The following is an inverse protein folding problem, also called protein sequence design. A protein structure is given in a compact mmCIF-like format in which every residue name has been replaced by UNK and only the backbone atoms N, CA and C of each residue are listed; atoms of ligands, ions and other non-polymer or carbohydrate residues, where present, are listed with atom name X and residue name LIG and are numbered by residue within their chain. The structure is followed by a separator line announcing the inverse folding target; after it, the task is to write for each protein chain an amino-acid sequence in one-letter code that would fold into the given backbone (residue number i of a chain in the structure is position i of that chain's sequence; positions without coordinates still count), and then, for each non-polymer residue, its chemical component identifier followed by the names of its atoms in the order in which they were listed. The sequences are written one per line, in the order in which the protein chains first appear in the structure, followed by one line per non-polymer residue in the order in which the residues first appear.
data_IF_132717554706
#
_entry.id   IF_132717554706
#
_cell.length_a   1.000
_cell.length_b   1.000
_cell.length_c   1.000
_cell.angle_alpha   90.00
_cell.angle_beta   90.00
_cell.angle_gamma   90.00
#
_symmetry.space_group_name_H-M   'P 1'
#
loop_
_entity.id
_entity.type
_entity.pdbx_description
1 polymer ?
#
# COMPACT_ATOMS: atom_id res chain seq x y z
N UNK A 1 36.08 10.84 -3.05
CA UNK A 1 35.21 9.47 -2.33
C UNK A 1 33.86 9.76 -3.22
N UNK A 2 33.77 9.08 -4.13
CA UNK A 2 32.81 8.59 -4.43
C UNK A 2 31.71 8.15 -3.30
N UNK A 3 29.98 8.82 -2.79
CA UNK A 3 29.12 8.24 -2.12
C UNK A 3 28.79 7.56 -3.00
N UNK A 4 29.11 6.38 -2.09
CA UNK A 4 28.06 5.12 -2.71
C UNK A 4 26.85 5.26 -2.58
N UNK A 5 26.00 5.55 -2.91
CA UNK A 5 24.65 6.02 -2.99
C UNK A 5 23.99 4.57 -3.09
N UNK A 6 23.48 4.11 -2.18
CA UNK A 6 22.63 2.73 -2.23
C UNK A 6 21.73 3.35 -2.98
N UNK A 7 21.55 2.19 -4.13
CA UNK A 7 19.82 2.03 -5.24
C UNK A 7 19.45 1.16 -4.48
N UNK A 8 18.47 0.87 -3.94
CA UNK A 8 17.71 0.01 -3.28
C UNK A 8 17.00 -0.55 -4.15
N UNK A 9 16.66 -0.34 -5.40
CA UNK A 9 16.20 -1.21 -6.33
C UNK A 9 16.74 -2.61 -7.08
N UNK A 10 18.04 -2.43 -6.45
CA UNK A 10 19.06 -3.54 -7.03
C UNK A 10 19.02 -4.76 -6.01
N UNK A 11 18.38 -4.66 -4.34
CA UNK A 11 18.31 -5.48 -3.93
C UNK A 11 17.02 -6.27 -3.62
N UNK A 12 16.38 -6.07 -4.72
CA UNK A 12 15.25 -7.16 -5.08
C UNK A 12 15.03 -7.13 -6.50
N UNK A 13 14.41 -8.78 -6.86
CA UNK A 13 14.46 -9.02 -8.40
C UNK A 13 13.33 -8.20 -9.15
N UNK A 14 12.14 -8.14 -8.35
CA UNK A 14 10.87 -7.41 -8.82
C UNK A 14 10.72 -6.52 -8.20
N UNK A 15 9.88 -5.03 -9.17
CA UNK A 15 9.23 -3.89 -8.29
C UNK A 15 8.08 -3.67 -8.31
N UNK A 16 7.35 -3.66 -6.80
CA UNK A 16 6.33 -2.39 -6.64
C UNK A 16 5.40 -4.01 -7.01
N UNK A 17 4.34 -3.17 -7.62
CA UNK A 17 3.13 -3.78 -7.74
C UNK A 17 3.00 -5.37 -8.55
N UNK A 18 4.61 -5.91 -9.57
CA UNK A 18 5.11 -6.60 -9.90
C UNK A 18 5.72 -8.08 -9.20
N UNK A 19 5.64 -7.78 -7.83
CA UNK A 19 5.88 -8.58 -7.02
C UNK A 19 4.34 -9.60 -6.80
N UNK A 20 3.30 -8.97 -7.05
CA UNK A 20 2.34 -9.53 -6.48
C UNK A 20 1.52 -10.81 -7.35
N UNK A 21 1.16 -11.69 -6.52
CA UNK A 21 0.70 -13.17 -6.80
C UNK A 21 -0.09 -12.44 -8.51
N UNK A 22 -0.18 -13.44 -9.38
CA UNK A 22 -1.18 -13.14 -10.09
C UNK A 22 -2.42 -13.80 -10.01
N UNK A 23 -3.43 -13.21 -10.05
CA UNK A 23 -5.07 -12.73 -9.84
C UNK A 23 -5.52 -14.40 -9.96
N UNK A 24 -5.03 -15.31 -10.54
CA UNK A 24 -5.22 -16.80 -10.86
C UNK A 24 -4.71 -17.69 -9.72
N UNK A 25 -3.54 -17.31 -9.84
CA UNK A 25 -2.72 -17.92 -8.52
C UNK A 25 -3.10 -17.41 -7.22
N UNK A 26 -3.86 -15.98 -7.41
CA UNK A 26 -4.61 -15.95 -5.68
C UNK A 26 -5.65 -16.22 -5.69
N UNK A 27 -6.51 -16.89 -6.87
CA UNK A 27 -7.81 -17.32 -6.61
C UNK A 27 -7.55 -18.90 -6.15
N UNK A 28 -6.75 -19.68 -6.51
CA UNK A 28 -6.26 -21.06 -6.54
C UNK A 28 -6.06 -21.03 -4.92
N UNK A 29 -5.14 -20.08 -4.39
CA UNK A 29 -5.33 -19.91 -3.06
C UNK A 29 -6.36 -19.85 -1.91
N UNK A 30 -6.70 -19.06 -2.16
CA UNK A 30 -8.01 -18.31 -1.82
C UNK A 30 -9.52 -19.82 -1.43
N UNK A 31 -9.48 -20.14 -3.04
CA UNK A 31 -10.61 -21.03 -2.93
C UNK A 31 -11.05 -22.10 -1.97
N UNK A 32 -9.88 -22.57 -1.57
CA UNK A 32 -10.16 -23.58 -0.48
C UNK A 32 -10.80 -22.91 0.63
N UNK A 33 -10.36 -21.71 0.71
CA UNK A 33 -10.96 -20.79 2.18
C UNK A 33 -11.68 -20.18 2.12
N UNK A 34 -12.53 -20.05 1.35
CA UNK A 34 -13.61 -19.31 0.81
C UNK A 34 -15.23 -19.91 1.34
N UNK A 35 -15.20 -20.65 2.30
CA UNK A 35 -16.18 -21.15 3.17
C UNK A 35 -15.93 -20.99 4.51
N UNK A 36 -16.30 -19.62 4.77
CA UNK A 36 -15.90 -19.38 6.24
C UNK A 36 -17.58 -18.62 6.56
N UNK A 37 -17.80 -19.69 7.46
CA UNK A 37 -19.44 -19.00 8.29
C UNK A 37 -19.16 -17.96 9.09
N UNK A 38 -18.51 -17.20 8.82
CA UNK A 38 -18.82 -15.50 9.44
C UNK A 38 -19.42 -14.66 8.03
N UNK A 39 -19.22 -14.90 6.98
CA UNK A 39 -20.74 -14.79 5.73
C UNK A 39 -21.60 -14.79 6.13
N UNK A 40 -22.43 -15.00 7.12
CA UNK A 40 -23.89 -15.41 7.73
C UNK A 40 -24.19 -13.91 7.68
N UNK A 41 -25.77 -13.98 7.58
CA UNK A 41 -26.54 -12.72 8.26
C UNK A 41 -26.57 -11.86 9.36
N UNK A 42 -25.60 -12.74 10.34
CA UNK A 42 -25.48 -12.25 11.48
C UNK A 42 -23.98 -11.90 11.87
N UNK A 43 -23.47 -12.10 11.00
CA UNK A 43 -21.70 -11.76 11.28
C UNK A 43 -21.96 -9.93 10.80
N UNK A 44 -20.75 -9.15 11.85
CA UNK A 44 -20.81 -7.80 11.46
C UNK A 44 -19.99 -7.31 10.32
N UNK A 45 -19.19 -8.34 9.58
CA UNK A 45 -18.47 -8.43 8.19
C UNK A 45 -19.70 -7.44 6.85
N UNK A 46 -19.06 -6.34 6.57
CA UNK A 46 -19.77 -5.72 5.53
C UNK A 46 -18.72 -6.19 4.62
N UNK A 47 -17.56 -5.86 4.13
CA UNK A 47 -16.51 -5.98 3.00
C UNK A 47 -15.89 -6.99 3.51
N UNK A 48 -15.50 -8.66 2.75
CA UNK A 48 -15.36 -9.26 3.01
C UNK A 48 -14.48 -9.62 1.65
N UNK A 49 -14.03 -10.64 1.55
CA UNK A 49 -12.76 -11.48 0.09
C UNK A 49 -13.54 -11.50 -1.03
N UNK A 50 -14.80 -11.23 -0.79
CA UNK A 50 -16.00 -12.22 -2.20
C UNK A 50 -16.17 -10.62 -2.85
N UNK A 51 -15.80 -9.56 -3.14
CA UNK A 51 -16.15 -8.36 -3.79
C UNK A 51 -14.73 -8.22 -4.28
N UNK A 52 -13.60 -8.17 -3.49
CA UNK A 52 -12.23 -7.80 -4.04
C UNK A 52 -12.31 -6.44 -4.05
N UNK A 53 -12.30 -6.04 -2.60
CA UNK A 53 -12.60 -4.79 -2.31
C UNK A 53 -11.14 -4.36 -1.78
N UNK A 54 -10.60 -2.66 -1.47
CA UNK A 54 -9.43 -2.98 -0.96
C UNK A 54 -9.03 -2.70 0.23
N UNK A 55 -10.24 -2.87 1.36
CA UNK A 55 -9.74 -2.83 3.09
C UNK A 55 -10.96 -3.86 2.99
N UNK A 56 -10.96 -4.66 3.88
CA UNK A 56 -11.70 -5.00 4.70
C UNK A 56 -13.00 -4.05 5.56
N UNK A 57 -14.12 -4.17 6.11
CA UNK A 57 -14.87 -3.59 7.06
C UNK A 57 -15.59 -4.18 7.82
N UNK A 58 -15.91 -3.86 8.90
CA UNK A 58 -16.70 -4.42 9.94
C UNK A 58 -17.53 -3.12 10.51
N UNK A 59 -18.77 -3.56 10.80
CA UNK A 59 -19.91 -2.83 11.24
C UNK A 59 -19.47 -3.03 12.75
N UNK A 60 -18.98 -1.54 13.76
CA UNK A 60 -18.62 -1.56 15.15
C UNK A 60 -20.01 -0.61 15.57
N UNK A 61 -21.25 -0.89 15.02
CA UNK A 61 -22.45 0.10 15.59
C UNK A 61 -22.34 1.54 15.19
N UNK A 62 -23.68 2.12 15.53
CA UNK A 62 -23.65 3.86 15.55
C UNK A 62 -23.46 4.21 14.32
N UNK A 63 -23.46 3.23 13.19
CA UNK A 63 -23.80 3.99 11.97
C UNK A 63 -22.07 3.86 11.31
N UNK A 64 -21.35 3.51 11.81
CA UNK A 64 -20.27 3.19 11.37
C UNK A 64 -19.43 1.99 11.10
N UNK A 65 -18.71 1.61 10.25
CA UNK A 65 -17.40 1.00 10.11
C UNK A 65 -16.09 1.01 10.26
N UNK A 66 -15.61 -0.04 10.63
CA UNK A 66 -14.07 -0.22 10.50
C UNK A 66 -13.51 -0.72 9.90
N UNK A 67 -12.39 -0.20 9.00
CA UNK A 67 -11.61 -0.48 7.76
C UNK A 67 -10.80 -1.01 8.07
N UNK A 68 -10.30 -1.96 7.84
CA UNK A 68 -8.82 -2.72 7.92
C UNK A 68 -8.08 -3.14 6.77
N UNK A 69 -6.74 -3.04 6.25
CA UNK A 69 -5.80 -2.99 4.79
C UNK A 69 -4.46 -3.21 5.40
N UNK A 70 -3.94 -3.95 4.48
CA UNK A 70 -2.20 -4.12 4.75
C UNK A 70 -1.74 -4.34 3.12
N UNK A 71 -0.81 -3.29 2.67
CA UNK A 71 -0.12 -2.98 1.64
C UNK A 71 1.18 -3.16 1.91
N UNK A 72 1.96 -3.73 1.34
CA UNK A 72 3.36 -3.61 0.89
C UNK A 72 4.09 -4.58 -0.05
N UNK A 73 5.45 -3.67 -0.05
CA UNK A 73 5.81 -4.26 -1.96
C UNK A 73 7.20 -4.18 -1.59
N UNK A 74 8.36 -4.40 -2.56
CA UNK A 74 9.78 -4.50 -2.75
C UNK A 74 10.00 -2.99 -3.29
N UNK A 75 11.21 -2.73 -2.97
CA UNK A 75 11.47 -1.19 -3.35
C UNK A 75 11.33 -0.78 -4.86
N UNK A 76 11.01 0.09 -5.24
CA UNK A 76 10.42 0.45 -6.38
C UNK A 76 11.07 2.01 -6.87
N UNK A 77 11.75 2.38 -5.83
CA UNK A 77 12.56 3.78 -6.26
C UNK A 77 14.24 3.53 -5.33
N UNK A 78 14.96 3.99 -6.08
CA UNK A 78 16.65 4.00 -5.28
C UNK A 78 16.48 4.94 -3.71
N UNK A 79 16.15 5.90 -3.36
CA UNK A 79 15.94 6.97 -2.05
C UNK A 79 15.25 5.36 -1.23
N UNK A 80 15.99 5.57 0.07
CA UNK A 80 14.84 4.79 1.12
C UNK A 80 14.11 5.68 1.68
N UNK A 81 14.39 6.79 1.59
CA UNK A 81 13.29 8.19 2.49
C UNK A 81 11.86 7.70 1.74
N UNK A 82 11.91 8.16 0.41
CA UNK A 82 11.28 8.27 -0.90
C UNK A 82 10.21 6.60 -0.70
N UNK A 83 10.83 5.97 -1.00
CA UNK A 83 10.33 4.27 -0.65
C UNK A 83 9.51 4.40 0.55
N UNK A 84 10.05 5.01 1.69
CA UNK A 84 8.74 4.99 2.48
C UNK A 84 7.80 6.29 2.46
N UNK A 85 8.12 6.96 2.06
CA UNK A 85 6.52 8.02 1.32
C UNK A 85 6.01 7.39 0.43
N UNK A 86 5.92 6.75 -0.47
CA UNK A 86 5.10 6.27 -1.95
C UNK A 86 5.17 4.79 -0.58
N UNK A 87 5.14 4.14 -0.21
CA UNK A 87 4.17 2.92 0.80
C UNK A 87 3.68 2.91 1.54
N UNK A 88 3.76 4.40 2.35
CA UNK A 88 2.85 4.61 3.42
C UNK A 88 1.62 5.51 2.40
N UNK A 89 2.09 5.92 1.76
CA UNK A 89 0.66 6.85 0.28
C UNK A 89 -0.19 6.10 -0.39
N UNK A 90 0.46 4.53 -0.05
CA UNK A 90 0.03 3.56 -1.37
C UNK A 90 -1.29 2.79 -0.15
N UNK A 91 -0.19 2.04 1.15
CA UNK A 91 -1.13 1.69 1.91
C UNK A 91 -2.37 2.22 3.00
N UNK A 92 -2.57 3.77 2.77
CA UNK A 92 -3.38 4.69 3.03
C UNK A 92 -4.35 4.85 2.47
N UNK A 93 -4.08 4.90 1.02
CA UNK A 93 -4.80 5.18 -0.07
C UNK A 93 -6.36 3.97 -0.15
N UNK A 94 -5.92 2.93 0.13
CA UNK A 94 -6.99 1.90 0.52
C UNK A 94 -8.22 2.19 1.10
N UNK A 95 -8.00 2.95 2.72
CA UNK A 95 -9.05 3.65 3.36
C UNK A 95 -9.48 4.87 2.66
N UNK A 96 -8.80 4.90 2.00
CA UNK A 96 -9.63 6.41 0.95
C UNK A 96 -10.54 5.82 -0.14
N UNK A 97 -9.82 4.79 -0.55
CA UNK A 97 -10.86 4.51 -1.84
C UNK A 97 -12.04 3.99 -1.31
N UNK A 98 -12.27 3.42 0.07
CA UNK A 98 -13.74 2.72 0.55
C UNK A 98 -14.01 3.85 1.54
N UNK A 99 -13.72 5.24 1.20
CA UNK A 99 -14.47 6.44 1.61
C UNK A 99 -14.03 7.12 2.41
N UNK A 100 -13.22 5.97 3.46
CA UNK A 100 -13.35 6.40 5.32
C UNK A 100 -11.96 7.25 5.28
N UNK A 101 -11.17 7.55 6.48
CA UNK A 101 -10.81 8.36 6.95
C UNK A 101 -9.58 7.32 7.71
N UNK A 102 -8.15 7.66 7.34
CA UNK A 102 -7.25 6.55 8.37
C UNK A 102 -7.50 7.37 9.85
N UNK A 103 -6.85 6.47 11.09
CA UNK A 103 -6.85 6.33 11.84
C UNK A 103 -5.70 5.91 12.71
N UNK A 104 -5.00 5.00 12.16
CA UNK A 104 -3.41 4.23 12.51
C UNK A 104 -2.87 3.73 12.08
N UNK A 105 -1.51 4.20 11.71
CA UNK A 105 -0.78 3.03 10.91
C UNK A 105 0.13 2.25 11.75
N UNK A 106 0.43 0.82 11.43
CA UNK A 106 1.50 0.24 11.93
C UNK A 106 2.51 -0.51 10.63
N UNK A 107 3.80 -0.53 10.94
CA UNK A 107 4.82 -0.92 9.81
C UNK A 107 5.03 -2.45 9.79
N UNK A 108 5.01 -2.75 8.68
CA UNK A 108 5.75 -3.89 7.89
C UNK A 108 6.87 -4.00 7.83
N UNK A 109 7.94 -4.48 8.35
CA UNK A 109 9.12 -4.31 7.59
C UNK A 109 10.15 -5.30 7.46
N UNK A 110 10.78 -5.67 6.29
CA UNK A 110 11.60 -6.83 6.40
C UNK A 110 13.01 -6.76 5.90
N UNK A 111 13.91 -6.84 6.41
CA UNK A 111 14.99 -6.28 6.52
C UNK A 111 16.09 -7.19 6.09
N UNK A 112 17.30 -6.80 5.19
CA UNK A 112 18.48 -8.10 4.94
C UNK A 112 19.54 -7.09 5.61
N UNK A 113 19.57 -7.72 7.20
CA UNK A 113 20.38 -6.77 7.74
C UNK A 113 22.05 -6.85 7.71
N UNK A 114 22.35 -8.09 6.93
CA UNK A 114 23.69 -8.50 5.96
C UNK A 114 23.78 -8.05 5.13
N UNK A 115 23.13 -7.51 4.07
CA UNK A 115 23.45 -6.23 2.92
C UNK A 115 22.98 -5.01 3.36
N UNK A 116 21.85 -4.69 4.22
CA UNK A 116 21.72 -2.98 3.85
C UNK A 116 21.47 -2.51 5.82
N UNK A 117 22.22 -1.54 5.52
CA UNK A 117 22.69 -1.29 7.25
C UNK A 117 21.28 -0.93 7.69
N UNK A 118 21.20 -0.57 9.22
CA UNK A 118 19.90 -0.22 9.77
C UNK A 118 19.57 1.19 9.39
N UNK A 119 20.47 1.73 9.14
CA UNK A 119 20.05 3.57 8.99
C UNK A 119 19.45 3.43 7.75
N UNK A 120 19.40 2.96 6.78
CA UNK A 120 19.05 3.06 5.62
C UNK A 120 17.58 2.56 6.25
N UNK A 121 16.89 1.35 6.61
CA UNK A 121 15.83 0.94 7.53
C UNK A 121 14.86 2.26 8.14
N UNK A 122 16.13 2.66 8.59
CA UNK A 122 15.69 4.15 9.45
C UNK A 122 14.88 5.61 8.88
N UNK A 123 15.85 5.60 7.59
CA UNK A 123 15.71 6.49 6.64
C UNK A 123 13.78 6.11 6.10
N UNK A 124 13.64 4.72 5.67
CA UNK A 124 12.42 4.68 5.12
C UNK A 124 11.69 4.48 6.19
N UNK A 125 11.35 4.29 7.55
CA UNK A 125 10.61 4.71 8.07
C UNK A 125 10.14 6.15 8.79
N UNK A 126 11.21 7.01 8.39
CA UNK A 126 11.27 8.28 8.59
C UNK A 126 10.21 8.96 7.62
N UNK A 127 10.53 8.65 6.44
CA UNK A 127 9.90 9.15 5.19
C UNK A 127 8.10 8.52 4.94
N UNK A 128 7.93 7.19 5.73
CA UNK A 128 6.53 6.55 5.76
C UNK A 128 5.89 7.59 7.45
N UNK A 129 6.53 8.01 8.25
CA UNK A 129 6.06 8.95 9.53
C UNK A 129 6.14 10.52 8.85
N UNK A 130 6.99 10.64 8.06
CA UNK A 130 6.35 11.87 7.43
C UNK A 130 5.36 12.18 6.65
N UNK A 131 4.78 10.76 5.62
CA UNK A 131 3.81 10.50 5.35
C UNK A 131 2.67 10.16 5.99
N UNK A 132 2.61 9.76 7.15
CA UNK A 132 1.64 9.34 8.17
C UNK A 132 0.75 11.13 8.73
N UNK A 133 1.48 11.93 9.33
CA UNK A 133 1.72 12.91 9.61
C UNK A 133 0.78 13.60 8.62
N UNK A 134 1.08 13.91 7.65
CA UNK A 134 0.83 14.16 5.97
C UNK A 134 -0.80 13.71 6.26
N UNK A 135 -0.91 12.57 6.25
CA UNK A 135 -2.69 12.05 6.39
C UNK A 135 -3.22 12.15 7.78
N UNK A 136 -2.82 13.17 8.83
CA UNK A 136 -3.17 13.04 9.94
C UNK A 136 -3.03 11.88 11.36
N UNK A 137 -2.46 10.81 10.51
CA UNK A 137 -2.56 9.61 11.05
C UNK A 137 -0.91 9.82 12.34
N UNK A 138 -0.91 8.51 13.46
CA UNK A 138 0.30 8.26 14.05
C UNK A 138 0.63 6.91 13.36
N UNK A 139 2.10 6.57 12.55
CA UNK A 139 3.03 5.80 12.65
C UNK A 139 2.95 4.94 13.90
N UNK A 140 2.16 3.76 14.54
CA UNK A 140 2.43 3.62 16.12
C UNK A 140 2.93 2.36 16.53
N UNK A 141 4.21 1.71 15.72
CA UNK A 141 4.65 0.38 16.24
C UNK A 141 4.71 0.06 15.04
N UNK A 142 4.16 -1.35 14.62
CA UNK A 142 5.05 -2.78 13.65
C UNK A 142 5.67 -3.63 14.08
N UNK A 143 5.84 -4.09 13.22
CA UNK A 143 6.66 -5.72 13.02
C UNK A 143 7.70 -6.14 12.12
N UNK A 144 9.03 -6.93 12.60
CA UNK A 144 9.91 -6.41 11.63
C UNK A 144 10.64 -8.19 11.60
N UNK A 145 11.01 -8.25 10.50
CA UNK A 145 11.89 -10.04 10.22
C UNK A 145 13.44 -9.45 9.38
N UNK A 146 13.78 -10.68 9.76
CA UNK A 146 15.38 -10.35 9.02
C UNK A 146 14.68 -11.17 7.72
N UNK A 147 14.97 -11.15 6.42
CA UNK A 147 14.98 -11.58 5.17
C UNK A 147 15.51 -11.28 4.20
N UNK A 148 15.99 -12.25 3.14
CA UNK A 148 16.96 -11.76 1.80
C UNK A 148 16.74 -10.53 0.94
N UNK A 149 15.44 -9.95 1.11
CA UNK A 149 15.47 -8.86 0.45
C UNK A 149 14.50 -8.18 1.23
N UNK A 150 14.73 -6.23 1.07
CA UNK A 150 13.97 -5.73 1.63
C UNK A 150 12.25 -5.42 1.15
N UNK A 151 11.38 -5.42 2.53
CA UNK A 151 10.32 -5.28 1.96
C UNK A 151 9.72 -4.12 3.07
N UNK A 152 9.05 -3.72 2.43
CA UNK A 152 8.38 -2.07 3.41
C UNK A 152 6.72 -1.98 3.22
N UNK A 153 6.21 -2.01 4.03
CA UNK A 153 4.72 -0.87 3.89
C UNK A 153 3.92 -0.87 5.05
N UNK A 154 2.43 -1.03 5.69
CA UNK A 154 2.05 -0.66 6.43
C UNK A 154 0.76 -1.21 6.40
N UNK A 155 -0.18 -1.75 7.73
CA UNK A 155 -1.22 -2.06 8.36
C UNK A 155 -2.04 -0.81 8.61
N UNK A 156 -2.91 -0.38 8.03
CA UNK A 156 -3.88 0.96 8.26
C UNK A 156 -4.98 0.67 8.59
N UNK A 157 -5.41 1.02 9.32
CA UNK A 157 -6.92 0.84 10.30
C UNK A 157 -7.47 2.17 10.21
N UNK A 158 -8.83 2.50 9.88
CA UNK A 158 -9.73 3.88 9.41
C UNK A 158 -10.94 3.59 9.36
N UNK A 159 -11.71 4.43 9.50
CA UNK A 159 -13.24 4.57 10.26
C UNK A 159 -13.87 5.40 8.67
N UNK A 160 -15.02 4.46 8.79
CA UNK A 160 -16.22 5.39 7.48
C UNK A 160 -17.49 5.34 8.12
N UNK A 161 -18.45 6.27 8.02
CA UNK A 161 -19.61 6.04 8.24
C UNK A 161 -20.12 5.35 6.48
N UNK A 162 -21.24 4.40 7.30
CA UNK A 162 -21.70 3.14 6.75
C UNK A 162 -21.82 3.40 5.41
N UNK A 163 -23.20 4.96 5.29
CA UNK A 163 -23.81 5.24 4.39
C UNK A 163 -23.04 5.90 3.19
N UNK A 164 -21.64 5.94 3.74
CA UNK A 164 -20.02 6.81 2.83
C UNK A 164 -19.39 5.13 1.94
N UNK A 165 -19.39 4.40 2.30
CA UNK A 165 -19.04 2.93 2.31
C UNK A 165 -18.40 3.11 0.87
N UNK A 166 -17.20 2.62 0.16
CA UNK A 166 -17.50 2.63 -1.17
C UNK A 166 -17.00 0.90 -1.84
N UNK A 167 -17.44 0.45 -2.67
CA UNK A 167 -17.18 -0.34 -3.02
C UNK A 167 -16.63 -0.83 -4.40
N UNK A 168 -16.12 -1.65 -4.84
CA UNK A 168 -15.21 -2.00 -6.50
C UNK A 168 -16.38 -1.98 -7.06
N UNK A 169 -17.92 -3.02 -6.69
CA UNK A 169 -18.56 -3.43 -7.69
C UNK A 169 -20.05 -2.23 -7.66
N UNK A 170 -20.18 -1.09 -6.91
CA UNK A 170 -20.66 -0.16 -6.70
C UNK A 170 -21.22 0.01 -7.80
N UNK A 171 -20.25 0.73 -9.27
CA UNK A 171 -20.55 1.74 -10.17
C UNK A 171 -21.91 1.03 -11.06
N UNK A 172 -22.33 2.19 -11.49
CA UNK A 172 -23.69 1.82 -12.53
C UNK A 172 -23.93 2.45 -14.29
N UNK A 173 -24.38 1.76 -14.86
CA UNK A 173 -24.93 2.24 -16.28
C UNK A 173 -25.43 4.20 -16.09
N UNK A 174 -23.94 4.76 -16.46
CA UNK A 174 -24.37 6.52 -16.52
C UNK A 174 -23.60 6.48 -15.56
N UNK A 175 -23.26 6.06 -15.14
CA UNK A 175 -22.20 7.28 -14.03
C UNK A 175 -20.66 7.60 -14.78
N UNK A 176 -19.94 8.91 -14.31
CA UNK A 176 -19.30 9.47 -15.15
C UNK A 176 -17.96 8.70 -14.35
N UNK A 177 -16.93 8.33 -15.00
CA UNK A 177 -15.37 8.20 -14.44
C UNK A 177 -14.77 9.65 -14.57
N UNK A 178 -13.82 9.93 -13.64
CA UNK A 178 -12.80 10.77 -13.49
C UNK A 178 -10.97 9.88 -13.33
N UNK A 179 -10.69 9.82 -14.03
CA UNK A 179 -9.15 9.80 -13.36
C UNK A 179 -8.27 11.07 -12.85
N UNK A 180 -8.01 11.23 -11.76
CA UNK A 180 -7.63 11.95 -10.82
C UNK A 180 -6.37 12.27 -10.66
N UNK A 181 -5.15 11.03 -10.88
CA UNK A 181 -3.81 11.15 -11.12
C UNK A 181 -3.49 10.13 -13.16
N UNK A 182 -2.17 11.09 -13.60
CA UNK A 182 -1.71 10.18 -14.31
C UNK A 182 -1.45 8.60 -14.65
N UNK A 183 -1.97 7.99 -15.72
CA UNK A 183 -1.16 6.92 -15.87
C UNK A 183 -0.29 6.51 -16.24
N UNK A 184 0.79 5.85 -15.99
CA UNK A 184 2.29 5.29 -16.17
C UNK A 184 3.61 4.63 -15.35
N UNK A 185 2.97 4.74 -14.17
CA UNK A 185 3.59 4.70 -12.97
C UNK A 185 4.91 3.61 -12.76
N UNK A 186 4.11 2.71 -12.96
CA UNK A 186 4.75 1.39 -13.37
C UNK A 186 5.38 0.99 -14.07
N UNK A 187 5.29 1.97 -15.70
CA UNK A 187 5.97 1.80 -16.74
C UNK A 187 7.70 2.12 -16.06
N UNK A 188 7.39 3.51 -15.68
CA UNK A 188 8.34 4.11 -15.32
C UNK A 188 8.86 3.73 -14.02
N UNK A 189 8.55 3.18 -13.47
CA UNK A 189 9.15 2.39 -12.36
C UNK A 189 10.04 1.01 -12.60
N UNK A 190 9.65 0.39 -13.69
CA UNK A 190 10.40 -0.30 -14.64
C UNK A 190 11.32 -0.13 -15.39
N UNK A 191 11.16 1.24 -15.64
CA UNK A 191 12.17 1.68 -17.01
C UNK A 191 12.97 2.52 -15.43
N UNK A 192 13.46 3.02 -14.67
CA UNK A 192 13.99 3.34 -13.81
C UNK A 192 14.51 2.33 -13.00
N UNK A 193 14.23 0.66 -12.96
CA UNK A 193 14.89 -0.46 -12.35
C UNK A 193 16.01 -0.72 -13.32
N UNK A 194 15.45 -0.73 -14.90
CA UNK A 194 16.58 -0.76 -15.74
C UNK A 194 17.54 0.37 -16.60
N UNK A 195 17.75 0.98 -15.37
CA UNK A 195 18.37 2.36 -15.95
C UNK A 195 17.99 3.41 -17.39
N UNK A 196 16.74 3.13 -17.86
CA UNK A 196 16.71 3.57 -19.00
C UNK A 196 15.26 4.96 -18.91
N UNK A 197 14.90 5.43 -17.53
CA UNK A 197 14.09 6.36 -17.30
C UNK A 197 14.82 7.77 -17.34
N UNK A 198 14.10 8.92 -17.79
CA UNK A 198 14.40 10.05 -17.98
C UNK A 198 14.10 10.67 -16.40
N UNK A 199 14.64 11.82 -16.00
CA UNK A 199 14.82 11.86 -14.87
C UNK A 199 13.65 13.10 -14.37
N UNK A 200 13.08 13.51 -15.48
CA UNK A 200 11.84 14.25 -15.63
C UNK A 200 10.68 13.26 -15.39
N UNK A 201 10.34 12.23 -16.14
CA UNK A 201 9.37 10.90 -15.95
C UNK A 201 9.82 10.62 -14.30
N UNK A 202 10.82 10.78 -13.91
CA UNK A 202 11.13 10.30 -12.27
C UNK A 202 10.61 10.78 -11.11
N UNK A 203 10.93 12.26 -11.79
CA UNK A 203 10.61 13.15 -10.56
C UNK A 203 9.01 13.23 -10.57
N UNK A 204 8.20 13.48 -11.78
CA UNK A 204 6.81 13.37 -12.25
C UNK A 204 6.09 12.16 -11.26
N UNK A 205 6.97 10.96 -11.69
CA UNK A 205 5.80 9.61 -11.03
C UNK A 205 5.99 9.47 -9.71
N UNK A 206 7.30 9.74 -8.97
CA UNK A 206 7.80 9.95 -7.76
C UNK A 206 6.81 11.06 -7.11
N UNK A 207 6.46 11.84 -7.51
CA UNK A 207 5.48 13.16 -6.87
C UNK A 207 4.37 12.89 -6.83
N UNK A 208 3.51 12.08 -8.38
CA UNK A 208 2.54 11.03 -8.18
C UNK A 208 2.49 10.54 -7.07
N UNK A 209 3.24 9.19 -7.12
CA UNK A 209 3.17 8.19 -5.80
C UNK A 209 3.22 8.55 -4.53
N UNK A 210 4.21 9.82 -4.35
CA UNK A 210 4.09 10.28 -2.91
C UNK A 210 2.50 10.82 -2.44
N UNK A 211 2.05 11.89 -3.60
CA UNK A 211 0.92 12.69 -2.88
C UNK A 211 -0.38 11.50 -2.15
N UNK A 212 -0.96 12.12 -1.15
CA UNK A 212 -1.92 11.33 -0.75
C UNK A 212 -3.44 11.08 -1.97
N UNK A 213 -4.19 10.13 -1.78
CA UNK A 213 -5.18 10.40 -2.38
C UNK A 213 -6.79 10.53 -1.53
N UNK A 214 -6.81 11.68 -1.09
CA UNK A 214 -7.51 11.88 -0.49
C UNK A 214 -8.92 13.32 -1.28
#
# INVERSE_FOLDING_TARGET
MESNTIKLTQFSPAAGCGCKLSPETLREILTPVEIDALEDSTSPLLVGNSSRDDAAAIDIGDGRALLSTTDFFTPIVDDPFEFGQISATNAISDIYAMGGHPTVAIAILGWPVDKLAPSVASSVLAGARQTCREAGIALAGGHSIDISEPIFGLAVSGLVEIENLKQNNAAQHGDTLFLTKPLGVGIISTAIKHGKAQRDDVELASESMRSLNR
#
